data_IF_901550692359
#
_entry.id   IF_901550692359
#
_cell.length_a   1.000
_cell.length_b   1.000
_cell.length_c   1.000
_cell.angle_alpha   90.00
_cell.angle_beta   90.00
_cell.angle_gamma   90.00
#
_symmetry.space_group_name_H-M   'P 1'
#
loop_
_entity.id
_entity.type
_entity.pdbx_description
1 polymer ?
#
# COMPACT_ATOMS: atom_id res chain seq x y z
N UNK A 1 -1.16 13.27 22.05
CA UNK A 1 -2.04 12.82 22.37
C UNK A 1 -2.91 12.51 20.53
N UNK A 2 -2.88 11.91 20.04
CA UNK A 2 -3.63 11.86 18.43
C UNK A 2 -4.87 11.94 18.35
N UNK A 3 -5.81 12.00 19.69
CA UNK A 3 -7.13 12.48 19.47
C UNK A 3 -7.05 13.87 19.59
N UNK A 4 -5.94 14.84 19.78
CA UNK A 4 -5.87 16.01 19.83
C UNK A 4 -5.29 16.60 18.78
N UNK A 5 -4.68 15.81 18.21
CA UNK A 5 -3.87 16.05 16.48
C UNK A 5 -5.03 16.34 15.18
N UNK A 6 -6.32 15.69 15.12
CA UNK A 6 -6.75 16.52 14.30
C UNK A 6 -7.86 16.84 14.80
N UNK A 7 -8.73 17.74 13.70
CA UNK A 7 -9.63 19.34 14.27
C UNK A 7 -10.56 17.91 13.61
N UNK A 8 -10.78 17.24 12.94
CA UNK A 8 -11.94 16.76 12.44
C UNK A 8 -11.63 14.83 12.32
N UNK A 9 -12.25 14.25 13.02
CA UNK A 9 -12.61 12.38 12.87
C UNK A 9 -13.74 12.02 11.46
N UNK A 10 -13.54 12.00 10.38
CA UNK A 10 -14.53 11.75 9.79
C UNK A 10 -15.01 10.10 9.84
N UNK A 11 -14.08 9.30 9.66
CA UNK A 11 -13.90 7.71 10.16
C UNK A 11 -12.70 7.58 11.05
N UNK A 12 -13.12 6.60 11.88
CA UNK A 12 -11.63 6.06 12.50
C UNK A 12 -12.08 4.68 12.81
N UNK A 13 -11.49 3.65 12.57
CA UNK A 13 -11.52 2.17 12.62
C UNK A 13 -11.12 2.19 14.19
N UNK A 14 -11.15 1.20 15.14
CA UNK A 14 -10.64 0.70 16.32
C UNK A 14 -9.12 0.72 16.10
N UNK A 15 -8.00 0.72 17.19
CA UNK A 15 -7.02 0.31 16.91
C UNK A 15 -5.89 -0.53 17.10
N UNK A 16 -5.09 -0.88 16.05
CA UNK A 16 -4.46 -2.03 16.06
C UNK A 16 -4.52 -2.88 17.05
N UNK A 17 -4.64 -4.11 17.54
CA UNK A 17 -3.55 -4.49 18.90
C UNK A 17 -2.30 -4.91 18.33
N UNK A 18 -1.48 -5.14 19.64
CA UNK A 18 -0.24 -5.61 19.68
C UNK A 18 -0.03 -6.75 18.85
N UNK A 19 -0.75 -7.78 18.32
CA UNK A 19 -0.55 -8.89 17.95
C UNK A 19 -0.44 -8.60 16.44
N UNK A 20 -1.73 -7.86 15.93
CA UNK A 20 -1.90 -7.32 14.93
C UNK A 20 -0.77 -6.79 14.06
N UNK A 21 -0.39 -5.43 15.09
CA UNK A 21 1.03 -4.79 14.38
C UNK A 21 2.47 -5.50 14.40
N UNK A 22 2.31 -6.81 14.96
CA UNK A 22 3.75 -7.13 15.29
C UNK A 22 3.65 -8.82 13.80
N UNK A 23 2.29 -9.09 13.53
CA UNK A 23 1.70 -9.52 12.49
C UNK A 23 2.26 -8.82 10.88
N UNK A 24 1.62 -7.52 11.34
CA UNK A 24 1.49 -6.53 9.79
C UNK A 24 3.14 -6.03 9.48
N UNK A 25 3.89 -6.53 10.67
CA UNK A 25 5.44 -5.63 10.00
C UNK A 25 6.34 -6.83 9.99
N UNK A 26 5.84 -7.72 10.23
CA UNK A 26 6.76 -8.61 9.65
C UNK A 26 6.13 -9.48 8.28
N UNK A 27 4.72 -8.88 7.94
CA UNK A 27 3.88 -9.70 6.19
C UNK A 27 3.77 -8.57 5.33
N UNK A 28 3.77 -6.78 5.64
CA UNK A 28 3.38 -6.30 4.80
C UNK A 28 4.61 -5.89 3.52
N UNK A 29 5.30 -6.28 3.88
CA UNK A 29 6.61 -6.28 2.44
C UNK A 29 6.97 -7.87 2.43
N UNK A 30 6.25 -8.81 2.76
CA UNK A 30 6.88 -10.15 2.47
C UNK A 30 6.66 -9.80 0.88
N UNK A 31 7.95 -10.76 0.15
CA UNK A 31 7.96 -11.23 -1.17
C UNK A 31 6.22 -11.88 -1.61
N UNK A 32 5.84 -12.00 -3.11
CA UNK A 32 5.14 -12.50 -3.46
C UNK A 32 5.38 -14.37 -3.11
N UNK A 33 4.00 -14.61 -2.84
CA UNK A 33 3.87 -16.05 -2.79
C UNK A 33 3.87 -16.58 -3.94
N UNK A 34 3.93 -18.05 -4.35
CA UNK A 34 3.56 -18.61 -5.58
C UNK A 34 2.13 -18.34 -5.34
N UNK A 35 1.43 -18.39 -4.68
CA UNK A 35 0.02 -18.20 -4.91
C UNK A 35 -0.62 -16.73 -5.20
N UNK A 36 0.21 -15.91 -4.86
CA UNK A 36 -0.17 -14.22 -5.08
C UNK A 36 0.08 -14.43 -6.80
N UNK A 37 1.28 -15.10 -7.15
CA UNK A 37 2.03 -14.68 -8.33
C UNK A 37 1.43 -15.43 -9.54
N UNK A 38 0.19 -16.53 -8.74
CA UNK A 38 -0.43 -17.54 -9.83
C UNK A 38 -1.48 -16.53 -10.04
N UNK A 39 -2.45 -16.14 -9.20
CA UNK A 39 -2.99 -14.85 -9.46
C UNK A 39 -3.28 -13.81 -10.46
N UNK A 40 -1.75 -13.10 -10.17
CA UNK A 40 -1.79 -12.38 -10.92
C UNK A 40 -1.26 -12.53 -12.20
N UNK A 41 -0.58 -14.20 -12.71
CA UNK A 41 -0.48 -14.43 -14.03
C UNK A 41 -1.84 -14.84 -14.74
N UNK A 42 -2.65 -14.93 -13.65
CA UNK A 42 -4.10 -16.05 -14.24
C UNK A 42 -5.31 -14.76 -14.65
N UNK A 43 -5.08 -13.63 -13.79
CA UNK A 43 -5.79 -12.20 -13.90
C UNK A 43 -5.55 -11.42 -15.42
N UNK A 44 -3.99 -11.37 -15.94
CA UNK A 44 -3.56 -10.73 -17.18
C UNK A 44 -4.18 -11.09 -18.36
N UNK A 45 -4.93 -10.59 -19.58
CA UNK A 45 -5.08 -10.67 -20.26
C UNK A 45 -4.64 -9.34 -21.71
N UNK A 46 -4.08 -9.82 -22.79
CA UNK A 46 -4.18 -9.14 -23.50
C UNK A 46 -4.87 -8.11 -24.21
N UNK A 47 -4.61 -6.40 -23.56
CA UNK A 47 -5.10 -5.40 -23.81
C UNK A 47 -5.55 -4.76 -25.30
N UNK A 48 -4.95 -5.49 -26.40
CA UNK A 48 -4.62 -5.26 -27.95
C UNK A 48 -5.76 -5.77 -28.21
N UNK A 49 -6.49 -5.44 -29.01
CA UNK A 49 -7.38 -6.40 -29.95
C UNK A 49 -6.49 -7.12 -31.14
N UNK A 50 -7.08 -8.33 -31.75
CA UNK A 50 -6.08 -9.20 -32.48
C UNK A 50 -5.30 -8.25 -34.40
N UNK A 51 -6.58 -6.92 -34.20
CA UNK A 51 -6.03 -6.30 -35.60
C UNK A 51 -5.33 -4.94 -34.83
N UNK A 52 -5.04 -4.90 -34.11
CA UNK A 52 -3.23 -4.18 -33.49
C UNK A 52 -2.15 -5.03 -33.88
N UNK A 53 -1.15 -3.95 -34.55
CA UNK A 53 -0.13 -4.80 -34.40
C UNK A 53 0.59 -5.12 -33.67
N UNK A 54 0.23 -4.18 -32.04
CA UNK A 54 1.01 -4.65 -30.63
C UNK A 54 0.26 -6.14 -30.35
N UNK A 55 -0.88 -6.55 -30.54
CA UNK A 55 -1.44 -7.68 -29.93
C UNK A 55 -0.85 -9.01 -30.13
N UNK A 56 0.89 -9.24 -30.84
CA UNK A 56 1.53 -10.12 -31.63
C UNK A 56 2.81 -10.00 -30.34
N UNK A 57 2.77 -8.55 -29.62
CA UNK A 57 4.18 -7.98 -29.38
C UNK A 57 3.66 -8.08 -27.34
N UNK A 58 2.59 -8.34 -27.39
CA UNK A 58 1.79 -7.82 -26.01
C UNK A 58 3.11 -9.30 -25.53
N UNK A 59 3.40 -9.13 -23.81
CA UNK A 59 3.94 -10.03 -22.94
C UNK A 59 3.46 -9.82 -21.87
N UNK A 60 3.14 -10.82 -21.09
CA UNK A 60 2.75 -11.07 -19.85
C UNK A 60 3.41 -10.51 -18.80
N UNK A 61 3.63 -10.13 -17.94
CA UNK A 61 4.16 -9.80 -17.08
C UNK A 61 4.48 -10.31 -15.96
N UNK A 62 5.79 -10.28 -15.28
CA UNK A 62 6.39 -11.99 -14.57
C UNK A 62 6.34 -11.21 -13.21
N UNK A 63 5.87 -11.62 -11.97
CA UNK A 63 5.83 -11.03 -10.96
C UNK A 63 7.02 -11.54 -10.05
N UNK A 64 7.62 -12.86 -10.09
CA UNK A 64 8.44 -13.13 -9.72
C UNK A 64 9.97 -12.33 -10.05
N UNK A 65 10.07 -11.03 -10.91
CA UNK A 65 11.02 -10.50 -10.47
C UNK A 65 10.83 -9.24 -10.23
N UNK A 66 9.56 -9.15 -8.62
CA UNK A 66 8.98 -8.08 -8.16
C UNK A 66 9.82 -7.97 -6.91
N UNK A 67 10.41 -6.85 -6.37
CA UNK A 67 11.17 -6.46 -5.28
C UNK A 67 10.18 -5.78 -4.62
N UNK A 68 10.12 -6.25 -2.92
CA UNK A 68 9.72 -5.01 -2.06
C UNK A 68 10.43 -4.52 -0.87
N UNK A 69 10.42 -3.23 -0.67
CA UNK A 69 11.06 -2.81 -0.14
C UNK A 69 11.54 -3.46 1.47
N UNK A 70 12.49 -3.79 2.34
CA UNK A 70 12.48 -3.97 2.77
C UNK A 70 13.25 -2.92 4.16
N UNK A 71 11.84 -2.00 4.29
CA UNK A 71 12.10 -0.94 6.05
C UNK A 71 11.46 -1.03 6.48
N UNK A 72 11.70 -0.91 7.51
CA UNK A 72 11.10 -0.45 9.15
C UNK A 72 9.94 0.43 9.02
N UNK A 73 8.88 0.67 9.36
CA UNK A 73 8.02 1.66 9.83
C UNK A 73 8.82 2.70 10.84
N UNK A 74 8.18 3.56 10.96
CA UNK A 74 8.61 4.61 12.18
C UNK A 74 7.86 4.15 13.48
N UNK A 75 8.23 4.50 14.84
CA UNK A 75 7.39 4.26 15.53
C UNK A 75 6.59 5.01 15.51
N UNK A 76 6.45 5.98 15.30
CA UNK A 76 5.39 7.33 15.69
C UNK A 76 4.06 6.53 14.91
N UNK A 77 4.36 5.75 13.90
CA UNK A 77 3.65 5.35 12.68
C UNK A 77 2.38 4.05 13.30
N UNK A 78 3.57 3.30 13.43
CA UNK A 78 2.95 2.11 14.76
C UNK A 78 2.42 2.43 15.88
N UNK A 79 2.71 3.41 16.30
CA UNK A 79 1.41 4.34 17.95
C UNK A 79 0.45 4.57 17.11
N UNK A 80 0.65 5.23 15.96
CA UNK A 80 -0.64 5.74 15.26
C UNK A 80 -1.63 4.65 15.03
N UNK A 81 -1.16 3.26 14.45
CA UNK A 81 -1.88 2.49 14.13
C UNK A 81 -2.60 1.89 15.35
N UNK A 82 -2.20 1.87 16.41
CA UNK A 82 -2.49 1.35 18.00
C UNK A 82 -3.71 2.51 18.39
N UNK A 83 -3.85 3.62 17.61
CA UNK A 83 -4.54 4.37 18.15
C UNK A 83 -5.48 4.41 16.91
N UNK A 84 -5.31 4.26 16.18
CA UNK A 84 -6.31 3.69 14.24
C UNK A 84 -5.87 3.02 13.48
N UNK A 85 -6.56 1.88 13.33
CA UNK A 85 -6.34 1.32 12.24
C UNK A 85 -7.03 1.24 10.95
N UNK A 86 -6.55 2.72 10.59
CA UNK A 86 -7.20 3.29 9.26
C UNK A 86 -8.29 4.29 9.51
N UNK A 87 -8.82 4.86 8.45
CA UNK A 87 -9.92 5.96 8.62
C UNK A 87 -9.41 7.44 8.08
N UNK A 88 -10.40 7.80 8.06
CA UNK A 88 -10.39 9.44 7.22
C UNK A 88 -10.28 10.61 8.30
N UNK A 89 -9.33 11.64 8.17
CA UNK A 89 -9.25 13.03 9.39
C UNK A 89 -8.41 13.56 8.68
N UNK A 90 -8.68 15.15 9.24
CA UNK A 90 -8.64 16.36 8.82
C UNK A 90 -7.98 17.13 9.69
N UNK A 91 -6.90 17.79 9.21
CA UNK A 91 -6.09 19.05 10.24
C UNK A 91 -5.82 19.92 9.06
N UNK A 92 -6.55 21.09 9.45
CA UNK A 92 -6.51 22.44 8.48
C UNK A 92 -7.58 21.86 7.04
N UNK A 93 -6.69 22.35 6.27
CA UNK A 93 -7.06 22.12 4.57
C UNK A 93 -6.54 20.92 4.34
N UNK A 94 -6.17 20.13 5.23
CA UNK A 94 -5.61 19.16 4.69
C UNK A 94 -6.11 17.35 5.09
N UNK A 95 -6.88 17.05 4.36
CA UNK A 95 -8.08 15.77 4.47
C UNK A 95 -6.72 14.82 4.03
N UNK A 96 -6.90 13.54 4.87
CA UNK A 96 -6.27 12.48 5.03
C UNK A 96 -6.64 11.16 5.36
N UNK A 97 -7.03 10.18 4.38
CA UNK A 97 -7.12 8.53 4.32
C UNK A 97 -5.87 7.87 4.31
N UNK A 98 -6.60 6.66 5.31
CA UNK A 98 -5.44 5.86 5.49
C UNK A 98 -5.88 4.51 5.85
N UNK A 99 -5.32 3.79 4.99
CA UNK A 99 -5.69 1.81 4.94
C UNK A 99 -5.02 1.36 6.47
N UNK A 100 -5.90 0.20 7.22
CA UNK A 100 -4.85 -0.46 8.51
C UNK A 100 -4.21 -1.62 7.48
N UNK A 101 -3.33 -2.35 9.14
CA UNK A 101 -2.58 -3.33 8.57
C UNK A 101 -3.19 -4.66 7.72
N UNK A 102 -3.95 -4.65 7.73
CA UNK A 102 -4.92 -5.82 6.43
C UNK A 102 -4.81 -5.08 4.90
N UNK A 103 -5.35 -3.59 4.78
CA UNK A 103 -5.36 -3.54 3.18
C UNK A 103 -4.33 -3.21 2.91
N UNK A 104 -3.10 -2.01 4.08
CA UNK A 104 -2.01 -2.12 3.50
C UNK A 104 -1.35 -3.28 2.33
N UNK A 105 -1.15 -4.89 2.34
CA UNK A 105 -0.83 -5.51 1.59
C UNK A 105 -1.53 -5.51 0.34
N UNK A 106 -2.53 -5.25 0.26
CA UNK A 106 -3.46 -5.85 -0.28
C UNK A 106 -3.58 -4.09 -1.63
N UNK A 107 -3.13 -3.20 -0.77
CA UNK A 107 -2.85 -2.00 -1.42
C UNK A 107 -1.45 -2.19 -2.07
N UNK A 108 -0.44 -2.79 -1.87
CA UNK A 108 1.06 -2.79 -2.03
C UNK A 108 1.08 -3.79 -3.50
N UNK A 109 -0.03 -4.77 -3.34
CA UNK A 109 0.25 -5.69 -4.44
C UNK A 109 -0.49 -5.11 -5.66
N UNK A 110 -1.82 -4.43 -5.50
CA UNK A 110 -2.33 -3.73 -6.98
C UNK A 110 -1.42 -2.54 -6.97
N UNK A 111 -0.49 -1.67 -6.23
CA UNK A 111 0.05 -0.74 -6.42
C UNK A 111 1.38 -1.40 -7.27
N UNK A 112 2.08 -2.08 -7.29
CA UNK A 112 3.38 -2.82 -7.82
C UNK A 112 2.89 -3.66 -9.20
N UNK A 113 1.49 -3.77 -9.54
CA UNK A 113 0.93 -4.09 -10.71
C UNK A 113 0.82 -3.18 -11.40
N UNK A 114 0.39 -1.94 -10.75
CA UNK A 114 0.71 -0.57 -11.93
C UNK A 114 2.22 0.36 -12.16
N UNK A 115 3.05 0.20 -11.22
CA UNK A 115 4.53 0.80 -11.59
C UNK A 115 5.03 -0.11 -12.06
N UNK A 116 5.31 -1.32 -11.92
CA UNK A 116 6.17 -2.25 -12.90
C UNK A 116 5.35 -1.54 -14.38
N UNK A 117 3.87 -1.66 -14.54
CA UNK A 117 3.43 -0.73 -16.45
C UNK A 117 4.44 0.32 -16.12
N UNK A 118 4.76 1.08 -15.67
CA UNK A 118 4.93 2.39 -15.70
C UNK A 118 6.73 2.87 -15.93
N UNK A 119 7.39 1.73 -16.03
CA UNK A 119 8.72 1.80 -16.17
C UNK A 119 9.38 1.66 -14.22
N UNK A 120 9.88 0.95 -14.47
CA UNK A 120 11.55 0.48 -13.54
C UNK A 120 11.96 0.90 -12.66
N UNK A 121 10.59 1.38 -11.53
CA UNK A 121 11.28 2.02 -9.98
C UNK A 121 9.78 1.81 -9.63
N UNK A 122 10.17 0.98 -8.16
CA UNK A 122 9.17 1.29 -7.48
C UNK A 122 8.64 2.20 -6.19
N UNK A 123 7.34 2.62 -6.13
CA UNK A 123 6.69 3.53 -5.52
C UNK A 123 5.98 3.11 -4.61
N UNK A 124 5.87 2.17 -3.92
CA UNK A 124 4.93 1.88 -2.50
C UNK A 124 5.19 2.59 -1.94
N UNK A 125 6.40 3.47 -1.61
CA UNK A 125 6.54 4.43 -0.44
C UNK A 125 6.11 6.22 -0.56
N UNK A 126 5.24 5.98 -2.21
CA UNK A 126 5.04 7.54 -2.33
C UNK A 126 3.83 7.99 -1.06
N UNK A 127 2.48 6.98 -2.03
CA UNK A 127 1.45 7.22 -1.56
C UNK A 127 0.67 7.16 -0.33
N UNK A 128 1.35 6.30 0.94
CA UNK A 128 1.39 6.19 2.24
C UNK A 128 2.55 6.17 2.99
N UNK A 129 3.48 6.55 2.71
CA UNK A 129 4.93 6.71 3.43
C UNK A 129 5.24 8.32 3.42
N UNK A 130 4.85 8.75 2.16
CA UNK A 130 5.44 9.98 2.00
C UNK A 130 3.63 11.20 1.62
N UNK A 131 2.76 10.96 2.47
CA UNK A 131 1.91 11.48 2.51
C UNK A 131 2.24 12.59 3.07
N UNK A 132 2.58 14.04 3.47
CA UNK A 132 3.37 14.65 3.81
C UNK A 132 2.42 15.37 5.11
N UNK A 133 1.07 14.79 4.99
CA UNK A 133 0.28 15.28 6.72
C UNK A 133 1.16 14.26 7.35
N UNK A 134 1.18 13.14 6.71
CA UNK A 134 1.31 11.82 7.78
C UNK A 134 2.80 11.98 8.21
N UNK A 135 3.88 12.38 7.29
CA UNK A 135 5.09 12.66 7.78
C UNK A 135 5.07 14.07 8.88
N UNK A 136 4.70 15.18 8.74
CA UNK A 136 4.36 16.69 9.51
C UNK A 136 3.87 16.41 11.02
N UNK A 137 3.08 15.19 11.12
CA UNK A 137 2.64 14.39 12.57
C UNK A 137 3.19 13.44 13.17
N UNK A 138 4.03 12.84 11.78
CA UNK A 138 4.39 11.32 12.58
C UNK A 138 5.83 12.01 12.97
N UNK A 139 6.72 13.48 12.65
CA UNK A 139 8.00 13.81 12.43
C UNK A 139 7.90 14.11 14.05
#
# INVERSE_FOLDING_TARGET
>A
MWSSTFEQEFSRLPGATSDEIASFVKTWNGQLTEQEMQEIRDSQRNPFPQTSPFYSQYKPLEPSTWLFPQRDFPQSYLNFLSFANGGEFQNGERYFQFFGTVDLREMNRGFIQRVVFRAGRTIAQLGCIHNPAIQEVVS
#
